data_IF_869184471818
#
_entry.id   IF_869184471818
#
_cell.length_a   1.000
_cell.length_b   1.000
_cell.length_c   1.000
_cell.angle_alpha   90.00
_cell.angle_beta   90.00
_cell.angle_gamma   90.00
#
_symmetry.space_group_name_H-M   'P 1'
#
loop_
_entity.id
_entity.type
_entity.pdbx_description
1 polymer ?
#
# COMPACT_ATOMS: atom_id res chain seq x y z
N UNK A 1 -3.97 23.11 -15.21
CA UNK A 1 -2.38 22.48 -14.45
C UNK A 1 -2.15 20.89 -13.68
N UNK A 2 -3.54 20.37 -13.76
CA UNK A 2 -2.86 18.94 -13.21
C UNK A 2 -2.41 17.81 -14.26
N UNK A 3 -2.09 17.94 -15.65
CA UNK A 3 -1.43 17.39 -16.78
C UNK A 3 0.18 18.09 -16.96
N UNK A 4 0.29 19.24 -16.82
CA UNK A 4 1.29 19.92 -17.14
C UNK A 4 2.71 19.40 -16.25
N UNK A 5 2.91 18.75 -14.81
CA UNK A 5 3.51 18.47 -13.92
C UNK A 5 4.39 17.35 -14.06
N UNK A 6 3.81 16.14 -14.71
CA UNK A 6 4.01 15.35 -15.27
C UNK A 6 5.30 15.60 -16.39
N UNK A 7 5.10 16.27 -17.19
CA UNK A 7 6.31 16.55 -18.20
C UNK A 7 6.95 17.79 -17.83
N UNK A 8 7.08 18.57 -16.77
CA UNK A 8 7.52 19.64 -16.13
C UNK A 8 8.35 18.83 -15.01
N UNK A 9 8.14 17.77 -14.98
CA UNK A 9 8.52 17.57 -13.35
C UNK A 9 10.02 18.04 -13.05
N UNK A 10 10.86 18.38 -13.64
CA UNK A 10 12.11 18.91 -13.62
C UNK A 10 12.50 20.66 -13.34
N UNK A 11 11.52 21.18 -13.78
CA UNK A 11 11.20 22.27 -13.64
C UNK A 11 10.78 22.81 -12.34
N UNK A 12 9.76 22.08 -12.32
CA UNK A 12 9.18 21.52 -10.33
C UNK A 12 9.99 21.74 -9.76
N UNK A 13 11.13 21.08 -9.94
CA UNK A 13 11.99 20.63 -8.55
C UNK A 13 12.54 21.81 -8.78
N UNK A 14 13.51 22.40 -9.61
CA UNK A 14 13.84 23.74 -10.03
C UNK A 14 13.29 24.97 -9.37
N UNK A 15 12.42 24.97 -9.21
CA UNK A 15 12.06 25.69 -8.64
C UNK A 15 10.89 25.58 -6.94
N UNK A 16 11.46 25.67 -5.63
CA UNK A 16 10.85 25.06 -4.62
C UNK A 16 10.10 25.72 -4.09
N UNK A 17 9.91 27.01 -4.77
CA UNK A 17 8.77 27.43 -4.09
C UNK A 17 7.40 27.14 -4.89
N UNK A 18 7.35 26.07 -5.76
CA UNK A 18 6.26 25.45 -6.53
C UNK A 18 5.80 24.40 -5.37
N UNK A 19 6.84 23.43 -5.15
CA UNK A 19 6.61 22.35 -4.24
C UNK A 19 5.76 22.60 -2.51
N UNK A 20 6.06 23.94 -2.35
CA UNK A 20 5.74 24.65 -1.50
C UNK A 20 4.37 24.99 -1.56
N UNK A 21 4.11 25.55 -2.69
CA UNK A 21 3.03 26.22 -3.22
C UNK A 21 1.91 24.82 -2.95
N UNK A 22 2.47 23.80 -3.92
CA UNK A 22 1.67 22.51 -3.80
C UNK A 22 1.37 22.19 -2.40
N UNK A 23 2.82 21.77 -1.67
CA UNK A 23 2.03 21.14 0.05
C UNK A 23 1.11 22.33 1.05
N UNK A 24 1.15 23.68 0.36
CA UNK A 24 0.37 24.77 0.82
C UNK A 24 -0.92 24.24 0.67
N UNK A 25 -1.21 23.94 -0.73
CA UNK A 25 -2.65 23.88 -0.71
C UNK A 25 -3.54 22.50 -0.56
N UNK A 26 -2.86 21.77 0.06
CA UNK A 26 -3.20 20.71 1.13
C UNK A 26 -3.89 20.72 2.41
N UNK A 27 -3.84 22.14 2.45
CA UNK A 27 -4.66 22.68 3.32
C UNK A 27 -5.50 23.73 3.51
N UNK A 28 -6.32 23.76 1.75
CA UNK A 28 -7.26 24.23 0.97
C UNK A 28 -8.61 23.33 1.48
N UNK A 29 -9.81 24.37 2.04
CA UNK A 29 -10.95 23.55 2.78
C UNK A 29 -11.61 22.57 1.30
N UNK A 30 -11.43 23.56 -0.18
CA UNK A 30 -11.81 22.71 -1.00
C UNK A 30 -11.54 21.16 -1.26
N UNK A 31 -11.75 20.08 -1.51
CA UNK A 31 -11.32 18.89 -1.67
C UNK A 31 -10.50 18.71 -2.87
N UNK A 32 -11.25 18.97 -3.88
CA UNK A 32 -10.55 18.87 -5.68
C UNK A 32 -9.54 19.82 -5.29
N UNK A 33 -9.21 20.93 -4.88
CA UNK A 33 -8.06 21.60 -4.79
C UNK A 33 -6.96 20.69 -4.11
N UNK A 34 -7.38 20.26 -2.82
CA UNK A 34 -6.17 19.26 -2.02
C UNK A 34 -5.62 17.99 -2.75
N UNK A 35 -7.05 17.51 -3.30
CA UNK A 35 -6.41 16.59 -4.66
C UNK A 35 -5.54 16.73 -5.91
N UNK A 36 -5.57 17.96 -6.21
CA UNK A 36 -5.26 18.44 -7.45
C UNK A 36 -3.59 18.75 -6.65
N UNK A 37 -3.68 18.95 -5.57
CA UNK A 37 -1.74 19.61 -5.24
C UNK A 37 -1.76 18.14 -4.62
N UNK A 38 -2.19 17.14 -4.29
CA UNK A 38 -1.37 15.87 -3.73
C UNK A 38 -0.87 15.22 -5.22
N UNK A 39 -2.07 15.33 -5.84
CA UNK A 39 -1.72 14.46 -7.26
C UNK A 39 -0.57 15.59 -8.22
N UNK A 40 -0.49 16.55 -7.80
CA UNK A 40 0.68 16.97 -8.41
C UNK A 40 1.79 17.18 -7.85
N UNK A 41 2.18 16.98 -6.49
CA UNK A 41 3.17 16.32 -5.50
C UNK A 41 3.49 15.00 -6.24
N UNK A 42 2.82 14.39 -6.27
CA UNK A 42 2.78 12.88 -6.40
C UNK A 42 4.10 12.59 -7.96
N UNK A 43 3.03 13.71 -8.90
CA UNK A 43 3.35 13.07 -9.76
C UNK A 43 4.53 13.61 -10.61
N UNK A 44 5.09 14.83 -9.97
CA UNK A 44 6.64 15.55 -9.87
C UNK A 44 7.34 14.58 -9.64
N UNK A 45 7.40 13.47 -8.52
CA UNK A 45 8.65 12.34 -8.37
C UNK A 45 8.60 11.07 -9.49
N UNK A 46 7.40 11.26 -10.25
CA UNK A 46 7.34 9.91 -10.75
C UNK A 46 8.33 9.59 -11.54
N UNK A 47 9.33 10.08 -12.43
CA UNK A 47 10.02 9.70 -13.39
C UNK A 47 11.29 9.38 -12.60
N UNK A 48 11.77 9.63 -11.54
CA UNK A 48 12.97 9.32 -10.56
C UNK A 48 12.52 8.19 -9.82
N UNK A 49 10.97 8.10 -9.20
CA UNK A 49 10.51 6.67 -8.40
C UNK A 49 11.19 5.54 -8.84
N UNK A 50 11.99 4.63 -7.97
CA UNK A 50 11.89 3.08 -7.98
C UNK A 50 10.69 2.84 -8.28
N UNK A 51 10.86 1.36 -9.28
CA UNK A 51 9.36 0.96 -9.05
C UNK A 51 9.17 0.42 -7.73
N UNK A 52 8.19 -0.15 -7.58
CA UNK A 52 7.61 -0.91 -6.21
C UNK A 52 8.02 -2.14 -6.24
N UNK A 53 8.93 -2.38 -4.99
CA UNK A 53 9.56 -3.77 -5.02
C UNK A 53 7.86 -4.67 -4.45
N UNK A 54 7.39 -5.12 -5.44
CA UNK A 54 6.31 -5.83 -5.17
C UNK A 54 7.06 -7.41 -5.08
N UNK A 55 8.69 -7.72 -5.72
CA UNK A 55 8.61 -8.66 -5.37
C UNK A 55 9.96 -9.29 -4.49
N UNK A 56 9.49 -9.45 -3.19
CA UNK A 56 9.95 -9.55 -1.69
C UNK A 56 10.79 -10.59 -1.87
N UNK A 57 12.19 -11.00 -2.09
CA UNK A 57 13.00 -11.88 -1.46
C UNK A 57 12.98 -12.45 -0.62
N UNK A 58 11.76 -13.41 -0.29
CA UNK A 58 11.49 -14.12 1.31
C UNK A 58 12.80 -15.04 1.54
N UNK A 59 13.78 -15.43 0.35
CA UNK A 59 14.79 -16.26 1.33
C UNK A 59 16.04 -15.47 1.72
N UNK A 60 16.12 -14.43 0.84
CA UNK A 60 17.41 -13.40 1.99
C UNK A 60 16.23 -12.63 2.80
N UNK A 61 15.25 -12.75 3.12
CA UNK A 61 14.47 -12.22 4.29
C UNK A 61 14.34 -12.82 5.30
N UNK A 62 14.48 -14.48 5.34
CA UNK A 62 14.35 -15.41 6.20
C UNK A 62 15.66 -15.88 6.50
N UNK A 63 16.64 -15.58 5.79
CA UNK A 63 18.56 -15.46 6.32
C UNK A 63 18.63 -14.49 7.00
N UNK A 64 18.06 -13.39 6.28
CA UNK A 64 18.68 -12.68 7.31
C UNK A 64 17.73 -12.18 8.44
N UNK A 65 16.83 -12.38 8.67
CA UNK A 65 16.17 -12.99 9.79
C UNK A 65 16.19 -14.14 10.93
N UNK A 66 16.94 -14.92 10.55
CA UNK A 66 17.66 -16.20 11.43
C UNK A 66 19.04 -15.66 11.53
N UNK A 67 19.93 -14.69 10.77
CA UNK A 67 21.44 -14.81 11.27
C UNK A 67 21.34 -13.17 12.25
N UNK A 68 20.19 -12.43 12.14
CA UNK A 68 20.56 -11.20 13.10
C UNK A 68 19.39 -11.02 14.30
N UNK A 69 18.41 -11.45 14.03
CA UNK A 69 17.46 -11.73 15.34
C UNK A 69 16.62 -10.69 14.87
N UNK A 70 15.73 -10.03 15.60
CA UNK A 70 14.92 -8.83 16.10
C UNK A 70 15.48 -8.19 16.62
N UNK A 71 15.54 -6.65 16.36
CA UNK A 71 16.48 -6.04 17.25
C UNK A 71 15.11 -5.53 18.45
N UNK A 72 15.97 -5.49 19.73
CA UNK A 72 14.82 -5.38 21.00
C UNK A 72 14.07 -4.33 20.76
N UNK A 73 14.10 -3.12 20.09
CA UNK A 73 12.95 -2.16 20.13
C UNK A 73 12.07 -2.77 19.15
N UNK A 74 12.65 -3.31 18.06
CA UNK A 74 11.06 -3.34 16.99
C UNK A 74 10.57 -4.60 17.32
N UNK A 75 10.82 -5.50 18.34
CA UNK A 75 11.03 -6.30 18.90
C UNK A 75 9.40 -6.23 19.86
N UNK A 76 9.84 -5.32 20.98
CA UNK A 76 9.14 -4.28 21.89
C UNK A 76 7.70 -4.04 20.86
N UNK A 77 7.90 -3.08 19.93
CA UNK A 77 6.56 -2.39 18.76
C UNK A 77 5.94 -3.29 18.39
N UNK A 78 6.66 -4.76 17.65
CA UNK A 78 5.97 -6.12 17.22
C UNK A 78 5.02 -6.59 18.23
N UNK A 79 5.50 -6.69 19.04
CA UNK A 79 4.87 -7.24 20.98
C UNK A 79 3.55 -6.06 21.15
N UNK A 80 3.68 -5.08 21.33
CA UNK A 80 2.90 -3.36 21.37
C UNK A 80 1.70 -3.88 20.37
N UNK A 81 2.15 -3.89 18.95
CA UNK A 81 1.01 -4.22 17.67
C UNK A 81 0.40 -5.51 17.95
N UNK A 82 0.76 -6.80 18.11
CA UNK A 82 0.39 -7.94 18.55
C UNK A 82 1.20 -8.77 17.23
N UNK A 83 2.25 -9.54 18.20
CA UNK A 83 2.92 -10.36 17.01
C UNK A 83 2.62 -10.94 16.02
N UNK A 84 1.01 -11.46 15.54
CA UNK A 84 -0.15 -12.72 14.82
C UNK A 84 -0.12 -11.07 13.56
N UNK A 85 -0.26 -9.95 13.85
CA UNK A 85 -0.14 -8.80 12.84
C UNK A 85 0.85 -8.40 11.75
N UNK A 86 1.86 -9.36 12.13
CA UNK A 86 2.91 -8.72 11.83
C UNK A 86 3.52 -9.35 10.63
N UNK A 87 4.07 -9.24 9.18
CA UNK A 87 4.43 -9.92 8.24
C UNK A 87 5.30 -10.81 8.96
N UNK A 88 6.00 -9.94 9.62
CA UNK A 88 7.38 -11.00 10.23
C UNK A 88 7.16 -12.16 10.79
N UNK A 89 5.83 -12.56 11.30
CA UNK A 89 5.47 -13.92 11.63
C UNK A 89 4.53 -14.76 10.73
N UNK A 90 4.18 -14.20 9.46
CA UNK A 90 4.41 -14.75 8.05
C UNK A 90 5.32 -15.66 7.97
N UNK A 91 6.33 -15.09 8.06
CA UNK A 91 8.05 -15.77 7.97
C UNK A 91 7.93 -17.38 8.70
N UNK A 92 7.67 -16.94 10.05
CA UNK A 92 7.90 -18.12 10.99
C UNK A 92 6.89 -19.43 10.08
N UNK A 93 5.97 -19.20 9.07
CA UNK A 93 5.35 -20.40 8.92
C UNK A 93 6.48 -20.85 8.36
N UNK A 94 6.99 -20.29 7.20
CA UNK A 94 8.00 -21.12 5.96
C UNK A 94 8.79 -22.63 6.28
N UNK A 95 9.72 -21.84 7.31
CA UNK A 95 10.21 -23.17 8.22
C UNK A 95 9.24 -24.25 8.98
N UNK A 96 8.45 -23.99 9.72
CA UNK A 96 6.71 -25.35 9.73
C UNK A 96 6.40 -25.81 8.32
N UNK A 97 6.40 -24.78 7.31
CA UNK A 97 6.27 -25.73 5.97
C UNK A 97 6.94 -26.41 5.76
N UNK A 98 8.07 -26.29 5.11
CA UNK A 98 9.35 -26.93 5.12
C UNK A 98 9.37 -27.97 5.49
N UNK A 99 9.13 -27.55 7.00
CA UNK A 99 9.34 -29.16 7.55
C UNK A 99 8.35 -30.10 7.69
N UNK A 100 6.98 -29.74 7.29
CA UNK A 100 5.88 -30.49 7.25
C UNK A 100 6.11 -31.67 5.64
N UNK A 101 6.50 -30.55 4.78
CA UNK A 101 6.84 -31.58 3.55
C UNK A 101 8.25 -33.01 3.34
N UNK A 102 9.29 -32.54 4.37
CA UNK A 102 10.54 -33.28 4.64
C UNK A 102 10.10 -34.38 5.35
N UNK A 103 9.02 -34.19 6.69
CA UNK A 103 8.25 -34.95 7.08
C UNK A 103 7.25 -35.86 6.49
N UNK A 104 6.37 -35.34 5.77
CA UNK A 104 5.92 -36.22 4.42
C UNK A 104 6.98 -36.91 3.88
N UNK A 105 8.45 -36.49 3.23
CA UNK A 105 9.13 -37.77 2.17
C UNK A 105 9.75 -38.40 3.03
N UNK A 106 10.29 -38.21 4.11
CA UNK A 106 11.24 -39.42 5.63
C UNK A 106 10.07 -40.09 5.88
N UNK A 107 8.96 -39.58 5.66
CA UNK A 107 7.52 -40.91 6.52
C UNK A 107 7.75 -42.11 6.06
N UNK A 108 7.35 -43.33 6.10
CA UNK A 108 6.98 -44.30 5.65
C UNK A 108 5.85 -44.30 5.20
N UNK A 109 4.58 -44.15 5.98
CA UNK A 109 3.68 -44.03 5.51
C UNK A 109 3.03 -42.70 4.37
N UNK A 110 3.60 -41.61 3.87
CA UNK A 110 3.48 -40.66 3.08
C UNK A 110 2.21 -40.10 3.43
N UNK A 111 1.59 -40.11 4.29
CA UNK A 111 0.24 -39.29 4.60
C UNK A 111 -0.09 -37.96 4.30
N UNK A 112 -0.57 -38.09 2.50
CA UNK A 112 -0.97 -36.82 2.36
C UNK A 112 -1.90 -36.13 2.94
N UNK A 113 -2.85 -36.97 3.52
CA UNK A 113 -3.65 -36.01 4.24
C UNK A 113 -3.53 -35.29 5.42
N UNK A 114 -2.58 -36.08 6.23
CA UNK A 114 -1.81 -35.75 7.21
C UNK A 114 -1.33 -34.22 7.20
N UNK A 115 -0.52 -34.29 5.37
CA UNK A 115 0.16 -33.18 5.50
C UNK A 115 -0.52 -31.72 4.97
N UNK A 116 -1.74 -32.20 4.04
CA UNK A 116 -2.91 -31.24 3.96
C UNK A 116 -4.01 -30.60 4.91
N UNK A 117 -3.70 -31.34 5.79
CA UNK A 117 -4.57 -30.26 7.24
C UNK A 117 -3.56 -29.53 7.77
N UNK A 118 -2.23 -29.79 7.92
CA UNK A 118 -0.95 -29.39 8.44
C UNK A 118 -0.96 -28.37 7.27
N UNK A 119 -1.18 -28.09 5.83
CA UNK A 119 -0.76 -27.34 5.26
C UNK A 119 -2.18 -26.21 5.08
N UNK A 120 -3.14 -26.34 5.27
CA UNK A 120 -4.25 -25.85 5.47
C UNK A 120 -4.49 -24.57 6.78
N UNK A 121 -3.97 -25.41 7.87
CA UNK A 121 -3.69 -24.77 8.55
C UNK A 121 -2.44 -23.37 8.63
N UNK A 122 -1.59 -23.51 7.81
CA UNK A 122 -0.55 -22.95 7.51
C UNK A 122 -0.94 -21.52 6.69
N UNK A 123 -1.94 -22.20 5.70
CA UNK A 123 -2.43 -21.22 4.38
C UNK A 123 -3.44 -20.23 5.54
N UNK A 124 -3.89 -20.81 6.18
CA UNK A 124 -4.70 -19.41 7.19
C UNK A 124 -4.29 -18.83 8.02
N UNK A 125 -2.84 -18.92 8.20
CA UNK A 125 -1.82 -17.72 9.24
C UNK A 125 -0.93 -16.72 8.75
N UNK A 126 -0.76 -17.33 7.23
CA UNK A 126 -0.09 -16.45 5.91
C UNK A 126 -0.12 -16.58 4.79
N UNK A 127 -0.31 -15.72 3.88
CA UNK A 127 -0.26 -15.89 2.63
C UNK A 127 0.67 -16.23 1.70
N UNK A 128 1.74 -16.14 2.47
CA UNK A 128 2.91 -16.97 2.22
C UNK A 128 3.35 -18.01 2.13
N UNK A 129 2.78 -18.89 2.88
CA UNK A 129 2.99 -20.25 3.84
C UNK A 129 3.58 -21.14 2.50
N UNK A 130 3.29 -21.26 1.33
CA UNK A 130 3.32 -21.87 0.07
C UNK A 130 3.40 -20.95 -1.18
N UNK A 131 4.48 -20.67 -1.23
CA UNK A 131 5.30 -20.04 -2.21
C UNK A 131 5.06 -21.28 -3.75
N UNK A 132 4.89 -20.41 -5.13
CA UNK A 132 4.91 -21.07 -6.31
C UNK A 132 6.47 -21.26 -6.53
N UNK A 133 7.17 -22.67 -5.35
CA UNK A 133 8.57 -22.74 -5.95
C UNK A 133 8.84 -24.11 -5.84
N UNK A 134 9.46 -24.45 -6.90
CA UNK A 134 10.05 -25.99 -6.33
C UNK A 134 10.90 -26.14 -5.04
N UNK A 135 11.60 -27.64 -5.08
CA UNK A 135 11.91 -28.20 -3.84
C UNK A 135 12.90 -28.00 -4.22
N UNK A 136 14.16 -26.62 -3.05
CA UNK A 136 15.18 -26.93 -3.77
C UNK A 136 16.34 -26.99 -2.05
N UNK A 137 17.32 -27.77 -2.18
CA UNK A 137 17.95 -28.17 -1.28
C UNK A 137 19.47 -27.41 -1.56
N UNK A 138 19.93 -27.01 -0.23
CA UNK A 138 21.48 -26.70 -0.62
C UNK A 138 21.99 -27.60 -1.17
N UNK A 139 23.29 -27.52 -1.63
CA UNK A 139 24.35 -28.78 -2.26
C UNK A 139 25.04 -28.20 -1.53
N UNK A 140 25.63 -29.36 -0.10
CA UNK A 140 26.70 -28.98 0.71
C UNK A 140 28.03 -29.09 0.28
N UNK A 141 28.55 -28.52 -0.74
CA UNK A 141 29.78 -29.04 -1.42
C UNK A 141 29.60 -27.69 -2.26
N UNK A 142 28.59 -27.00 -3.28
CA UNK A 142 28.75 -25.87 -4.17
C UNK A 142 27.65 -24.42 -3.54
N UNK A 143 27.42 -24.78 -2.29
CA UNK A 143 26.32 -24.21 -1.65
C UNK A 143 25.18 -23.35 -2.87
N UNK A 144 25.06 -24.24 -3.71
CA UNK A 144 23.99 -23.66 -4.59
C UNK A 144 22.65 -24.92 -4.79
N UNK A 145 21.62 -23.50 -4.65
CA UNK A 145 20.28 -24.91 -4.62
C UNK A 145 20.36 -25.18 -6.00
N UNK A 146 19.95 -26.72 -5.51
CA UNK A 146 19.30 -27.77 -6.71
C UNK A 146 18.27 -27.94 -6.25
N UNK A 147 17.25 -28.06 -7.10
CA UNK A 147 16.02 -28.83 -7.59
C UNK A 147 16.21 -30.27 -6.98
N UNK A 148 15.61 -30.53 -5.95
CA UNK A 148 15.44 -31.92 -5.16
C UNK A 148 14.62 -32.76 -5.33
N UNK A 149 14.70 -33.84 -5.94
CA UNK A 149 13.38 -34.84 -6.38
C UNK A 149 13.35 -35.56 -5.14
N UNK A 150 12.80 -34.87 -3.80
CA UNK A 150 12.33 -35.56 -2.81
C UNK A 150 11.94 -36.50 -2.86
N UNK A 151 11.48 -37.38 -4.04
CA UNK A 151 10.52 -38.59 -4.34
C UNK A 151 9.55 -38.75 -3.71
N UNK A 152 9.06 -37.35 -4.11
CA UNK A 152 7.64 -36.87 -3.66
C UNK A 152 6.47 -37.04 -5.29
N UNK A 153 5.40 -37.35 -5.35
CA UNK A 153 4.18 -36.95 -6.20
C UNK A 153 3.99 -36.13 -7.13
N UNK A 154 4.59 -34.89 -6.08
CA UNK A 154 4.27 -33.44 -6.90
C UNK A 154 6.04 -32.74 -6.71
N UNK A 155 6.12 -31.93 -7.77
CA UNK A 155 7.42 -31.48 -8.03
C UNK A 155 7.59 -29.99 -7.02
N UNK A 156 6.70 -29.38 -7.16
CA UNK A 156 6.39 -27.74 -6.05
C UNK A 156 5.65 -28.14 -5.09
N UNK A 157 6.08 -27.13 -4.26
CA UNK A 157 4.94 -25.94 -3.43
C UNK A 157 3.61 -26.55 -4.06
N UNK A 158 3.24 -25.87 -5.01
CA UNK A 158 1.49 -25.70 -5.74
C UNK A 158 1.25 -26.76 -5.97
N UNK A 159 1.78 -28.01 -6.74
CA UNK A 159 1.37 -29.10 -6.64
C UNK A 159 1.31 -30.02 -5.43
N UNK A 160 1.59 -29.61 -4.71
CA UNK A 160 1.58 -30.53 -3.40
C UNK A 160 0.42 -30.26 -2.72
N UNK A 161 -0.18 -29.25 -2.93
CA UNK A 161 -1.20 -28.40 -2.41
C UNK A 161 -3.09 -29.06 -3.57
N UNK A 162 -2.28 -29.45 -4.68
CA UNK A 162 -3.47 -30.20 -5.71
C UNK A 162 -3.52 -31.65 -4.55
N UNK A 163 -2.16 -32.16 -4.34
CA UNK A 163 -2.91 -33.60 -4.12
C UNK A 163 -3.03 -34.01 -2.97
N UNK A 164 -2.56 -32.72 -1.98
CA UNK A 164 -3.32 -33.29 -0.75
C UNK A 164 -5.23 -32.51 -0.46
N UNK A 165 -5.20 -31.57 -1.04
CA UNK A 165 -7.20 -31.70 -1.56
C UNK A 165 -7.45 -32.72 -1.42
N UNK A 166 -6.82 -33.41 -2.88
CA UNK A 166 -7.70 -34.58 -3.30
C UNK A 166 -7.69 -35.30 -2.48
N UNK A 167 -6.67 -35.38 -1.73
CA UNK A 167 -6.74 -37.10 -0.18
C UNK A 167 -7.73 -36.11 0.63
N UNK A 168 -7.51 -35.35 1.10
CA UNK A 168 -8.64 -34.38 1.70
C UNK A 168 -9.98 -34.51 1.61
N UNK A 169 -10.54 -34.62 0.45
CA UNK A 169 -11.55 -35.33 0.26
C UNK A 169 -12.11 -36.34 0.10
N UNK A 170 -10.91 -37.35 -0.54
CA UNK A 170 -11.19 -38.99 -0.88
C UNK A 170 -11.29 -39.52 0.95
N UNK A 171 -11.40 -38.71 1.53
CA UNK A 171 -11.10 -39.30 3.01
C UNK A 171 -12.73 -39.07 3.76
N UNK A 172 -13.36 -38.00 2.78
CA UNK A 172 -15.12 -37.73 3.44
C UNK A 172 -15.38 -37.16 4.61
N UNK A 173 -14.72 -37.00 4.95
CA UNK A 173 -14.93 -36.09 6.32
C UNK A 173 -15.55 -35.12 6.33
N UNK A 174 -17.15 -35.00 7.00
CA UNK A 174 -17.62 -33.53 6.76
C UNK A 174 -16.94 -32.36 7.27
N UNK A 175 -16.61 -32.58 8.81
CA UNK A 175 -15.37 -31.46 9.20
C UNK A 175 -14.65 -30.83 8.84
N UNK A 176 -13.82 -31.63 7.78
CA UNK A 176 -12.68 -31.08 7.15
C UNK A 176 -13.22 -30.81 5.47
N UNK A 177 -14.12 -30.69 5.43
CA UNK A 177 -14.55 -29.74 4.00
C UNK A 177 -13.85 -28.53 4.25
N UNK A 178 -14.21 -27.48 4.78
CA UNK A 178 -13.29 -26.61 4.82
C UNK A 178 -11.43 -25.81 4.71
N UNK A 179 -10.65 -27.20 5.14
CA UNK A 179 -9.35 -27.59 5.11
C UNK A 179 -9.18 -27.75 3.72
N UNK A 180 -10.27 -28.64 2.87
CA UNK A 180 -9.83 -28.66 1.85
C UNK A 180 -10.05 -27.49 0.68
N UNK A 181 -11.38 -27.06 1.06
CA UNK A 181 -11.47 -25.59 0.72
C UNK A 181 -10.71 -24.57 0.55
N UNK A 182 -9.95 -24.49 2.14
CA UNK A 182 -8.86 -23.37 1.93
C UNK A 182 -7.92 -23.98 0.91
N UNK A 183 -7.34 -25.46 0.73
CA UNK A 183 -6.24 -25.76 0.08
C UNK A 183 -6.52 -25.51 -1.55
N UNK A 184 -7.34 -25.60 -2.08
CA UNK A 184 -8.07 -25.43 -2.93
C UNK A 184 -8.23 -24.30 -3.72
N UNK A 185 -8.80 -23.72 -2.70
CA UNK A 185 -8.61 -21.96 -2.97
C UNK A 185 -6.85 -21.68 -3.17
N UNK A 186 -5.85 -21.88 -2.44
CA UNK A 186 -5.00 -21.43 -2.62
C UNK A 186 -4.25 -21.70 -3.91
N UNK A 187 -4.94 -23.27 -4.28
CA UNK A 187 -4.24 -23.78 -5.64
C UNK A 187 -5.11 -22.82 -6.78
N UNK A 188 -5.62 -22.39 -7.01
CA UNK A 188 -6.85 -21.90 -7.65
C UNK A 188 -6.13 -20.48 -8.18
N UNK A 189 -6.36 -19.75 -6.68
CA UNK A 189 -5.28 -18.57 -6.83
C UNK A 189 -3.91 -18.69 -7.74
N UNK A 190 -3.47 -19.49 -7.12
CA UNK A 190 -1.87 -19.94 -7.80
C UNK A 190 -2.15 -19.54 -9.04
N UNK A 191 -2.91 -20.18 -10.17
CA UNK A 191 -3.75 -20.69 -11.35
C UNK A 191 -3.77 -19.06 -11.66
N UNK A 192 -4.10 -18.33 -10.68
CA UNK A 192 -4.57 -16.42 -11.53
C UNK A 192 -6.25 -16.67 -11.93
N UNK A 193 -6.68 -17.84 -11.47
CA UNK A 193 -8.13 -17.98 -11.79
C UNK A 193 -9.14 -17.37 -10.48
N UNK A 194 -8.77 -15.96 -10.62
CA UNK A 194 -9.75 -15.40 -9.12
C UNK A 194 -11.25 -15.87 -8.72
N UNK A 195 -12.55 -15.61 -10.39
CA UNK A 195 -13.24 -16.16 -9.99
C UNK A 195 -13.66 -16.96 -9.63
N UNK A 196 -13.13 -18.56 -9.92
CA UNK A 196 -13.49 -19.32 -9.27
C UNK A 196 -13.27 -19.77 -7.89
N UNK A 197 -11.94 -18.97 -7.26
CA UNK A 197 -11.50 -19.02 -6.32
C UNK A 197 -12.72 -18.62 -5.64
N UNK A 198 -13.08 -17.18 -5.84
CA UNK A 198 -13.98 -16.24 -5.27
C UNK A 198 -15.67 -17.18 -5.06
N UNK A 199 -15.59 -17.87 -6.17
CA UNK A 199 -17.04 -18.91 -6.02
C UNK A 199 -16.74 -20.03 -5.07
N UNK A 200 -15.57 -20.57 -4.91
CA UNK A 200 -15.71 -21.87 -3.89
C UNK A 200 -15.59 -21.12 -2.24
N UNK A 201 -14.84 -19.98 -2.28
CA UNK A 201 -15.07 -19.38 -1.22
C UNK A 201 -16.53 -19.33 -0.47
N UNK A 202 -17.24 -18.09 -1.35
CA UNK A 202 -18.48 -18.43 -0.89
C UNK A 202 -19.26 -19.18 -1.08
N UNK A 203 -18.96 -20.21 -1.80
CA UNK A 203 -19.66 -22.13 -1.57
C UNK A 203 -19.59 -22.13 -0.03
N UNK A 204 -18.05 -21.97 0.75
CA UNK A 204 -17.67 -22.18 1.91
C UNK A 204 -18.18 -21.54 3.30
N UNK A 205 -18.23 -20.36 2.82
CA UNK A 205 -18.91 -18.96 3.87
C UNK A 205 -20.44 -19.87 3.85
N UNK A 206 -20.84 -19.94 2.64
CA UNK A 206 -22.67 -20.44 2.68
C UNK A 206 -22.75 -21.67 3.73
N UNK A 207 -22.03 -22.97 3.53
CA UNK A 207 -22.23 -23.86 4.55
C UNK A 207 -21.85 -23.41 5.59
N UNK A 208 -20.97 -22.56 6.11
CA UNK A 208 -20.74 -22.39 7.19
C UNK A 208 -21.62 -21.50 8.07
N UNK A 209 -22.05 -20.89 7.56
CA UNK A 209 -23.55 -19.41 7.58
C UNK A 209 -24.82 -20.72 7.90
N UNK A 210 -25.19 -21.60 7.32
CA UNK A 210 -26.16 -22.41 7.54
C UNK A 210 -26.41 -23.67 8.48
N UNK A 211 -24.74 -23.97 9.05
CA UNK A 211 -24.36 -24.66 9.75
C UNK A 211 -24.28 -24.08 11.41
N UNK A 212 -24.17 -22.85 11.91
CA UNK A 212 -24.66 -21.82 12.95
C UNK A 212 -26.02 -22.04 13.62
N UNK A 213 -26.39 -22.84 14.61
CA UNK A 213 -27.94 -22.58 15.01
C UNK A 213 -28.03 -21.58 15.95
N UNK A 214 -27.53 -20.21 15.61
CA UNK A 214 -28.71 -18.89 16.77
C UNK A 214 -28.53 -17.80 15.45
N UNK A 215 -28.93 -17.84 14.44
CA UNK A 215 -29.19 -16.89 13.14
C UNK A 215 -30.70 -16.55 12.90
N UNK A 216 -31.57 -17.90 13.46
CA UNK A 216 -32.77 -17.89 12.82
C UNK A 216 -34.16 -17.08 13.73
N UNK A 217 -33.27 -16.23 15.37
CA UNK A 217 -34.35 -15.63 15.70
C UNK A 217 -34.41 -13.99 15.75
N UNK A 218 -33.16 -13.67 15.30
CA UNK A 218 -33.32 -11.58 15.20
C UNK A 218 -33.08 -11.48 13.70
N UNK A 219 -34.68 -11.29 12.97
CA UNK A 219 -34.84 -10.48 12.17
C UNK A 219 -34.12 -9.52 11.19
N UNK A 220 -32.68 -9.46 10.98
CA UNK A 220 -31.60 -8.52 10.46
C UNK A 220 -32.11 -8.92 8.76
N UNK A 221 -32.88 -8.19 8.63
CA UNK A 221 -32.44 -7.81 7.11
C UNK A 221 -31.62 -7.14 6.46
N UNK A 222 -30.85 -7.41 5.75
CA UNK A 222 -29.59 -6.82 4.96
C UNK A 222 -30.27 -5.65 4.70
N UNK A 223 -29.91 -4.67 5.30
CA UNK A 223 -29.77 -3.34 4.48
C UNK A 223 -28.82 -2.62 4.60
N UNK A 224 -28.85 -2.01 3.27
CA UNK A 224 -27.56 -1.26 2.79
C UNK A 224 -27.06 -0.36 3.46
N UNK A 225 -26.04 0.41 3.82
CA UNK A 225 -25.76 1.69 4.65
C UNK A 225 -25.18 2.70 3.47
N UNK A 226 -26.01 3.29 2.24
CA UNK A 226 -25.61 4.69 1.98
C UNK A 226 -26.42 4.97 1.97
N UNK A 227 -26.57 6.26 2.99
CA UNK A 227 -27.33 7.53 3.13
C UNK A 227 -26.80 8.35 4.02
N UNK A 228 -27.24 9.89 3.41
CA UNK A 228 -26.42 11.00 3.57
C UNK A 228 -27.37 12.04 4.67
N UNK A 229 -26.20 12.09 5.53
CA UNK A 229 -26.84 13.45 6.74
C UNK A 229 -26.77 14.42 5.79
N UNK A 230 -27.91 15.61 5.42
CA UNK A 230 -27.65 16.73 5.86
C UNK A 230 -27.49 17.85 6.53
N UNK A 231 -26.50 18.92 6.71
CA UNK A 231 -26.27 19.52 7.92
C UNK A 231 -26.72 21.22 7.85
N UNK A 232 -27.96 21.42 8.16
CA UNK A 232 -27.91 22.78 8.29
C UNK A 232 -28.05 23.36 9.79
N UNK A 233 -27.71 24.33 10.20
CA UNK A 233 -27.46 25.26 11.75
C UNK A 233 -26.51 25.13 11.97
N UNK A 234 -25.92 25.94 11.68
CA UNK A 234 -24.21 26.56 12.04
C UNK A 234 -24.90 27.52 13.41
N UNK A 235 -24.38 27.18 14.71
CA UNK A 235 -24.51 27.84 16.09
C UNK A 235 -23.30 28.53 16.25
N UNK A 236 -23.17 28.77 17.67
CA UNK A 236 -21.50 29.14 18.89
C UNK A 236 -20.72 28.24 18.04
N UNK A 237 -20.55 27.03 17.40
CA UNK A 237 -19.85 25.85 17.28
C UNK A 237 -18.48 26.36 16.13
N UNK A 238 -19.04 27.10 15.27
CA UNK A 238 -18.05 27.88 14.17
C UNK A 238 -16.87 28.54 14.89
N UNK A 239 -17.38 29.61 16.14
CA UNK A 239 -16.03 30.00 17.29
C UNK A 239 -15.32 29.37 18.01
N UNK A 240 -16.11 28.03 18.35
CA UNK A 240 -15.01 26.87 18.66
C UNK A 240 -14.16 26.32 17.84
N UNK A 241 -14.83 26.37 16.26
CA UNK A 241 -14.14 25.55 15.48
C UNK A 241 -12.51 26.59 14.98
N UNK A 242 -12.87 28.34 15.20
CA UNK A 242 -11.49 28.77 15.03
C UNK A 242 -10.56 28.49 15.61
N UNK A 243 -10.92 27.88 17.27
CA UNK A 243 -9.87 27.52 18.58
C UNK A 243 -9.23 26.52 18.41
N UNK A 244 -10.48 25.63 17.81
CA UNK A 244 -9.70 23.96 16.81
C UNK A 244 -8.52 24.44 16.27
N UNK A 245 -9.13 25.12 15.45
CA UNK A 245 -8.21 25.07 14.11
C UNK A 245 -6.46 26.05 14.12
N UNK A 246 -6.53 26.92 15.58
CA UNK A 246 -5.58 27.37 16.41
C UNK A 246 -4.57 26.38 16.97
N UNK A 247 -5.97 25.66 17.37
CA UNK A 247 -4.76 24.01 18.09
C UNK A 247 -4.44 23.16 17.77
N UNK A 248 -4.83 23.18 16.19
CA UNK A 248 -4.67 21.81 14.97
C UNK A 248 -3.34 21.83 14.41
N UNK A 249 -2.74 23.30 14.32
CA UNK A 249 -1.51 23.43 13.83
C UNK A 249 -0.42 23.04 14.19
N UNK A 250 -0.39 23.02 15.57
CA UNK A 250 0.63 22.48 16.62
C UNK A 250 0.40 20.95 16.34
N UNK A 251 -1.09 20.29 16.16
CA UNK A 251 -1.24 18.89 16.23
C UNK A 251 -1.44 18.24 15.02
N UNK A 252 -0.43 18.87 13.73
CA UNK A 252 -0.47 18.31 12.50
C UNK A 252 1.06 18.75 12.68
N UNK A 253 1.84 19.61 13.16
CA UNK A 253 3.29 19.44 13.08
C UNK A 253 3.69 18.01 13.85
N UNK A 254 2.81 17.49 15.06
CA UNK A 254 3.03 16.45 16.28
C UNK A 254 2.49 15.49 15.34
N UNK A 255 1.77 14.99 14.74
CA UNK A 255 1.07 14.29 13.85
C UNK A 255 2.19 13.88 12.44
N UNK A 256 2.62 14.86 11.98
CA UNK A 256 3.55 14.75 11.13
C UNK A 256 4.84 14.44 11.34
N UNK A 257 5.51 14.75 12.73
CA UNK A 257 6.27 13.80 13.51
C UNK A 257 6.42 12.49 13.77
N UNK A 258 4.92 12.04 14.26
CA UNK A 258 4.78 10.79 14.75
C UNK A 258 4.68 10.04 13.07
N UNK A 259 4.23 10.73 12.01
CA UNK A 259 3.99 10.39 10.59
C UNK A 259 6.24 9.33 10.08
N UNK A 260 6.62 10.75 10.70
CA UNK A 260 8.23 10.44 10.31
C UNK A 260 8.73 9.22 11.09
N UNK A 261 8.19 8.76 12.48
CA UNK A 261 8.68 8.10 12.87
C UNK A 261 8.63 6.89 12.74
N UNK A 262 7.38 6.88 12.24
CA UNK A 262 6.50 5.58 12.22
C UNK A 262 7.66 5.14 10.57
N UNK A 263 7.55 6.18 9.93
CA UNK A 263 8.62 6.09 8.24
C UNK A 263 9.96 5.19 8.46
N UNK A 264 10.65 5.93 9.72
CA UNK A 264 11.26 5.86 10.26
C UNK A 264 11.82 3.82 11.03
N UNK A 265 10.49 3.59 11.55
CA UNK A 265 10.19 2.34 11.70
C UNK A 265 9.66 0.96 10.88
N UNK A 266 9.64 1.54 9.99
CA UNK A 266 9.04 1.07 8.36
C UNK A 266 10.60 0.52 8.03
N UNK A 267 11.10 1.75 7.58
CA UNK A 267 12.52 1.48 7.07
C UNK A 267 13.57 0.35 7.80
N UNK A 268 13.72 0.59 9.41
CA UNK A 268 14.29 -0.09 10.29
C UNK A 268 13.37 -1.64 9.90
N UNK A 269 12.52 -1.87 9.67
CA UNK A 269 11.45 -3.11 9.64
C UNK A 269 11.70 -3.69 8.29
N UNK A 270 12.30 -2.70 7.07
CA UNK A 270 12.34 -3.13 6.08
C UNK A 270 13.95 -3.51 5.19
N UNK A 271 15.06 -2.59 6.77
CA UNK A 271 16.25 -2.53 6.81
C UNK A 271 16.58 -4.82 7.57
N UNK A 272 15.43 -5.03 8.17
CA UNK A 272 15.40 -6.14 9.23
C UNK A 272 15.14 -7.23 8.11
N UNK A 273 14.56 -7.10 6.92
CA UNK A 273 13.98 -7.95 6.11
C UNK A 273 14.64 -7.52 4.86
N UNK A 274 15.83 -7.06 5.31
CA UNK A 274 16.94 -7.08 4.21
C UNK A 274 16.94 -7.03 2.49
N UNK A 275 15.60 -5.79 2.74
CA UNK A 275 15.15 -4.96 1.35
C UNK A 275 15.40 -3.63 2.00
N UNK A 276 15.98 -2.82 1.01
CA UNK A 276 16.55 -1.43 1.45
C UNK A 276 15.20 -0.87 1.11
N UNK A 277 14.83 0.44 1.93
CA UNK A 277 13.31 1.11 1.21
C UNK A 277 13.44 1.60 0.12
N UNK A 278 12.34 1.05 -0.69
CA UNK A 278 12.49 1.90 -2.29
C UNK A 278 12.46 3.26 -2.46
N UNK A 279 12.96 3.71 -2.51
CA UNK A 279 12.73 5.56 -3.36
C UNK A 279 11.38 5.26 -4.47
N UNK A 280 10.11 5.00 -4.01
CA UNK A 280 8.88 4.51 -4.32
C UNK A 280 8.57 6.11 -5.10
N UNK A 281 7.55 6.73 -6.05
CA UNK A 281 6.87 7.81 -6.23
C UNK A 281 6.28 8.10 -5.03
N UNK A 282 5.52 7.85 -4.30
CA UNK A 282 4.81 8.02 -2.73
C UNK A 282 5.82 8.02 -1.80
N UNK A 283 6.68 7.35 -1.66
CA UNK A 283 8.07 8.18 -0.41
C UNK A 283 8.68 9.25 -0.88
N UNK A 284 9.09 9.74 -2.14
CA UNK A 284 9.54 10.51 -2.54
C UNK A 284 8.49 11.41 -2.34
N UNK A 285 7.40 12.14 -2.73
CA UNK A 285 6.66 12.80 -2.81
C UNK A 285 6.15 13.04 -1.29
N UNK A 286 6.27 11.72 -0.19
CA UNK A 286 5.96 11.89 1.25
C UNK A 286 7.07 12.84 2.06
N UNK A 287 8.59 12.59 1.54
CA UNK A 287 9.32 12.73 2.22
C UNK A 287 9.61 14.68 2.00
N UNK A 288 9.53 14.60 0.25
CA UNK A 288 8.88 16.36 -0.13
C UNK A 288 8.79 16.89 0.43
N UNK A 289 6.95 16.18 0.66
CA UNK A 289 5.98 17.21 1.21
C UNK A 289 6.24 17.81 2.79
N UNK A 290 6.76 16.50 3.68
CA UNK A 290 7.34 16.90 4.64
C UNK A 290 8.75 18.29 4.66
N UNK A 291 9.22 18.19 3.88
CA UNK A 291 10.44 19.05 3.77
C UNK A 291 9.57 20.88 3.44
N UNK A 292 8.97 20.35 2.57
CA UNK A 292 8.05 21.72 2.06
C UNK A 292 6.71 22.39 2.86
N UNK A 293 6.37 21.78 3.19
CA UNK A 293 5.08 21.93 4.58
C UNK A 293 5.44 23.36 4.81
N UNK A 294 5.87 22.74 5.85
CA UNK A 294 6.56 24.18 7.06
C UNK A 294 6.36 25.70 5.91
N UNK A 295 7.56 25.36 5.00
CA UNK A 295 7.60 26.76 4.00
C UNK A 295 6.56 27.06 3.13
N UNK A 296 5.93 26.33 3.18
CA UNK A 296 4.50 26.36 2.18
C UNK A 296 3.55 26.85 2.72
N UNK A 297 3.06 26.30 4.10
CA UNK A 297 1.74 27.12 4.74
C UNK A 297 2.34 28.26 5.37
N UNK A 298 3.98 28.77 5.44
CA UNK A 298 3.96 30.07 6.05
C UNK A 298 3.96 31.09 4.76
N UNK A 299 4.42 30.89 3.78
CA UNK A 299 4.60 31.81 2.74
C UNK A 299 3.26 31.55 2.05
N UNK A 300 2.26 30.72 1.59
CA UNK A 300 1.09 30.20 0.67
C UNK A 300 -0.13 30.39 1.21
N UNK A 301 -0.14 29.61 2.44
CA UNK A 301 -1.54 29.36 3.22
C UNK A 301 -2.41 30.70 2.87
N UNK A 302 -1.99 31.88 2.40
CA UNK A 302 -3.41 33.14 2.78
C UNK A 302 -3.89 33.08 1.32
N UNK A 303 -3.15 32.19 0.20
CA UNK A 303 -3.53 32.29 -1.14
C UNK A 303 -4.44 31.13 -1.35
N UNK A 304 -4.90 30.25 -0.34
CA UNK A 304 -5.75 29.29 -0.34
C UNK A 304 -7.09 29.53 0.93
N UNK A 305 -6.31 30.24 1.81
CA UNK A 305 -7.50 31.21 2.69
C UNK A 305 -8.62 32.20 1.30
N UNK A 306 -7.70 32.60 0.71
CA UNK A 306 -8.56 33.82 -0.25
C UNK A 306 -9.37 32.50 -1.08
N UNK A 307 -8.81 31.89 -1.64
CA UNK A 307 -9.70 30.74 -2.84
C UNK A 307 -10.63 29.98 -2.14
N UNK A 308 -10.47 29.52 -0.86
CA UNK A 308 -11.60 28.89 -0.40
C UNK A 308 -13.20 29.58 0.02
N UNK A 309 -12.41 31.09 0.14
CA UNK A 309 -13.67 32.10 0.24
C UNK A 309 -14.97 32.33 -0.90
N UNK A 310 -13.88 31.88 -2.60
CA UNK A 310 -15.05 32.08 -3.78
C UNK A 310 -15.91 30.67 -3.61
N UNK A 311 -15.63 29.66 -3.01
CA UNK A 311 -16.42 28.08 -3.41
C UNK A 311 -17.54 28.33 -2.78
N UNK A 312 -18.24 29.34 -1.74
CA UNK A 312 -19.72 29.66 -1.08
C UNK A 312 -20.06 30.70 -2.16
N UNK A 313 -19.41 31.27 -2.85
CA UNK A 313 -20.29 32.36 -4.07
C UNK A 313 -21.19 30.79 -4.80
N UNK A 314 -22.31 30.59 -4.75
CA UNK A 314 -23.29 30.16 -5.28
C UNK A 314 -22.57 30.93 -7.10
N UNK A 315 -22.13 30.17 -7.51
CA UNK A 315 -22.00 30.65 -8.99
C UNK A 315 -23.17 30.73 -9.45
N UNK A 316 -24.19 31.74 -9.93
CA UNK A 316 -24.92 32.00 -10.80
C UNK A 316 -25.17 30.58 -11.87
N UNK A 317 -25.85 29.96 -11.56
CA UNK A 317 -26.09 28.71 -12.61
C UNK A 317 -25.60 28.82 -13.91
N UNK A 318 -24.40 28.61 -14.47
CA UNK A 318 -24.06 29.63 -15.89
C UNK A 318 -24.92 28.13 -16.41
N UNK A 319 -25.84 28.95 -18.06
CA UNK A 319 -26.49 28.59 -18.63
C UNK A 319 -25.38 27.47 -19.24
N UNK A 320 -25.25 26.21 -19.52
CA UNK A 320 -24.17 25.69 -19.67
C UNK A 320 -24.35 25.63 -21.42
N UNK A 321 -25.19 26.55 -21.95
CA UNK A 321 -25.16 26.53 -23.84
C UNK A 321 -24.57 28.26 -23.63
N UNK A 322 -24.19 29.04 -22.77
CA UNK A 322 -24.02 30.30 -23.05
C UNK A 322 -22.45 30.09 -22.47
N UNK A 323 -21.98 29.47 -21.94
CA UNK A 323 -20.20 29.69 -21.24
C UNK A 323 -19.63 28.82 -22.75
N UNK A 324 -19.53 29.64 -24.04
CA UNK A 324 -18.24 29.01 -24.77
C UNK A 324 -16.80 29.04 -24.20
N UNK A 325 -16.56 27.99 -23.19
CA UNK A 325 -15.39 28.16 -23.21
C UNK A 325 -14.43 27.87 -24.28
N UNK A 326 -13.92 29.46 -24.87
CA UNK A 326 -13.05 30.20 -25.50
C UNK A 326 -11.94 29.63 -25.15
N UNK A 327 -10.89 28.77 -25.04
CA UNK A 327 -10.01 28.63 -24.32
C UNK A 327 -8.91 29.96 -25.18
N UNK A 328 -8.85 29.87 -26.23
CA UNK A 328 -8.10 31.06 -27.26
C UNK A 328 -8.07 32.07 -26.18
N UNK A 329 -9.63 32.89 -26.60
CA UNK A 329 -9.46 34.26 -25.92
C UNK A 329 -9.13 34.20 -24.28
N UNK A 330 -9.00 33.15 -23.33
CA UNK A 330 -8.14 32.91 -22.10
C UNK A 330 -6.84 32.69 -22.71
N UNK A 331 -5.88 32.23 -23.36
CA UNK A 331 -4.90 31.99 -23.79
C UNK A 331 -4.01 33.61 -24.52
N UNK A 332 -4.87 34.41 -24.74
CA UNK A 332 -4.77 35.89 -25.65
C UNK A 332 -4.77 37.05 -24.45
N UNK A 333 -5.43 36.58 -23.48
CA UNK A 333 -5.75 37.41 -22.14
C UNK A 333 -4.80 37.19 -21.35
N UNK A 334 -4.00 36.05 -21.11
CA UNK A 334 -2.83 35.93 -20.77
C UNK A 334 -1.69 36.76 -21.15
N UNK A 335 -1.53 37.72 -20.84
CA UNK A 335 -0.52 38.16 -20.51
C UNK A 335 0.60 38.24 -19.84
N UNK A 336 1.72 37.41 -20.30
CA UNK A 336 2.95 36.96 -19.24
C UNK A 336 3.65 38.79 -18.55
N UNK A 337 3.62 38.79 -17.42
CA UNK A 337 4.33 40.04 -16.93
C UNK A 337 5.76 39.96 -17.56
N UNK A 338 6.26 40.94 -18.23
CA UNK A 338 7.50 40.59 -18.94
C UNK A 338 8.53 41.24 -17.53
N UNK A 339 8.24 40.54 -16.82
CA UNK A 339 9.58 40.62 -16.02
C UNK A 339 10.75 39.75 -16.25
N UNK A 340 11.59 40.55 -17.75
CA UNK A 340 12.94 40.71 -17.66
C UNK A 340 12.97 39.20 -17.32
N UNK A 341 13.47 38.55 -18.57
CA UNK A 341 14.13 37.19 -18.70
C UNK A 341 15.46 37.42 -19.20
N UNK A 342 15.60 38.28 -18.90
CA UNK A 342 17.48 38.60 -18.69
C UNK A 342 18.21 38.05 -17.46
N UNK A 343 18.13 37.68 -16.36
CA UNK A 343 18.42 36.84 -15.55
C UNK A 343 18.63 35.13 -16.06
N UNK A 344 17.27 34.79 -16.91
CA UNK A 344 17.76 32.97 -17.05
C UNK A 344 18.58 32.41 -17.83
N UNK A 345 18.83 33.51 -19.28
CA UNK A 345 20.05 33.04 -19.63
C UNK A 345 21.18 32.87 -19.04
N UNK A 346 21.68 34.03 -18.15
CA UNK A 346 22.86 34.05 -16.98
C UNK A 346 22.67 32.65 -16.28
N UNK A 347 22.13 32.05 -16.05
CA UNK A 347 22.23 30.87 -15.29
C UNK A 347 22.05 29.90 -16.22
N UNK A 348 21.64 29.69 -17.70
CA UNK A 348 21.95 28.75 -18.09
C UNK A 348 23.60 28.70 -19.13
N UNK A 349 24.43 29.98 -18.67
CA UNK A 349 25.38 30.54 -19.71
C UNK A 349 26.44 29.62 -18.28
N UNK A 350 26.14 29.70 -17.16
CA UNK A 350 26.64 29.78 -16.09
C UNK A 350 27.00 27.87 -16.22
N UNK A 351 26.19 27.16 -16.30
CA UNK A 351 26.51 25.49 -15.73
C UNK A 351 27.24 24.96 -17.51
N UNK A 352 26.98 25.55 -18.52
CA UNK A 352 27.81 25.27 -19.10
C UNK A 352 29.60 25.51 -19.47
N UNK A 353 29.95 26.17 -18.42
CA UNK A 353 30.50 26.04 -18.34
C UNK A 353 31.90 25.38 -16.98
N UNK A 354 30.42 25.00 -16.00
CA UNK A 354 31.38 23.95 -15.18
C UNK A 354 31.12 22.83 -15.47
N UNK A 355 30.96 22.29 -16.98
CA UNK A 355 30.96 21.19 -17.32
C UNK A 355 32.06 20.65 -17.90
N UNK A 356 33.26 21.77 -18.38
CA UNK A 356 34.70 21.75 -18.53
C UNK A 356 35.84 22.01 -18.11
N UNK A 357 35.28 21.88 -16.66
CA UNK A 357 36.23 21.75 -15.49
C UNK A 357 36.00 20.40 -14.84
#
# INVERSE_FOLDING_TARGET
>A
MVTSNLHASYAFKAYPSALSFLAAGLRSKDWVCRCTCLAGFIRTFRMEAEEDQVNWDMRTSVATHQASGVPDHLSRLMMAYGPIKCDIYGLSCIPESQRAIRTYAESRERDLYALGLKQAALITKTEHAIVDRVFETQDQWTEEFVTDDIRTPFMSWRDSVHHTTKAARDKGNADEEDPADILEIKYIIGKHALPKAMDLARTGLQRNLCNRPTCVEEGLEMQDPVSICQVSDMSTGMRELAIVYFKWVPRITSALQDIVKKLDVADQFSELMGTTPSETNLRLAQQAMLKHYPIGVKKFSHVFVELDKFKDVDVPNANPGEVEDDPTAWLEDMRVEDNTIDEVDKYFSIRKASSLL
#
